data_IF_424715954310
#
_entry.id   IF_424715954310
#
_cell.length_a   1.000
_cell.length_b   1.000
_cell.length_c   1.000
_cell.angle_alpha   90.00
_cell.angle_beta   90.00
_cell.angle_gamma   90.00
#
_symmetry.space_group_name_H-M   'P 1'
#
loop_
_entity.id
_entity.type
_entity.pdbx_description
1 polymer ?
#
# COMPACT_ATOMS: atom_id res chain seq x y z
N UNK A 1 80.91 -1.50 -33.59
CA UNK A 1 80.06 -2.66 -32.79
C UNK A 1 79.70 -1.44 -31.89
N UNK A 2 78.02 -1.50 -31.31
CA UNK A 2 77.55 -1.83 -31.61
C UNK A 2 76.51 -1.50 -30.59
N UNK A 3 74.50 -1.92 -31.42
CA UNK A 3 73.79 -1.34 -30.33
C UNK A 3 73.53 -0.19 -30.18
N UNK A 4 71.94 0.80 -29.74
CA UNK A 4 71.22 0.05 -30.00
C UNK A 4 69.68 0.53 -29.77
N UNK A 5 68.69 0.18 -30.36
CA UNK A 5 67.10 0.65 -29.42
C UNK A 5 66.92 2.02 -29.34
N UNK A 6 65.91 2.73 -29.74
CA UNK A 6 64.37 2.40 -30.45
C UNK A 6 63.19 2.78 -29.81
N UNK A 7 62.11 3.06 -30.58
CA UNK A 7 61.25 3.28 -30.53
C UNK A 7 60.13 4.48 -29.84
N UNK A 8 59.89 5.08 -30.99
CA UNK A 8 58.96 6.34 -30.48
C UNK A 8 57.71 6.51 -31.29
N UNK A 9 56.63 6.10 -30.02
CA UNK A 9 54.49 5.69 -30.83
C UNK A 9 54.33 6.62 -29.67
N UNK A 10 53.35 7.37 -30.12
CA UNK A 10 52.72 8.46 -29.69
C UNK A 10 51.19 7.86 -28.81
N UNK A 11 50.90 9.08 -28.30
CA UNK A 11 49.00 9.25 -28.39
C UNK A 11 48.60 9.86 -27.40
N UNK A 12 47.50 10.70 -27.77
CA UNK A 12 47.21 12.12 -27.16
C UNK A 12 45.75 12.26 -26.71
N UNK A 13 45.67 13.33 -25.56
CA UNK A 13 44.53 13.81 -25.26
C UNK A 13 42.54 12.75 -25.17
N UNK A 14 42.95 13.24 -23.71
CA UNK A 14 40.76 13.21 -23.67
C UNK A 14 40.80 14.17 -22.02
N UNK A 15 39.71 15.31 -22.50
CA UNK A 15 38.94 16.67 -22.27
C UNK A 15 38.75 15.88 -20.70
N UNK A 16 38.66 16.70 -19.64
CA UNK A 16 38.16 16.40 -18.32
C UNK A 16 36.90 17.22 -17.93
N UNK A 17 35.91 16.80 -17.69
CA UNK A 17 34.49 17.07 -17.50
C UNK A 17 34.44 17.34 -15.82
N UNK A 18 34.08 18.08 -15.59
CA UNK A 18 33.91 18.72 -14.05
C UNK A 18 32.38 17.99 -13.52
N UNK A 19 32.36 17.36 -12.17
CA UNK A 19 31.23 17.08 -11.64
C UNK A 19 30.78 17.96 -10.72
N UNK A 20 29.71 18.32 -10.48
CA UNK A 20 29.38 19.34 -9.35
C UNK A 20 28.40 18.48 -8.25
N UNK A 21 29.11 19.14 -6.93
CA UNK A 21 29.01 18.45 -5.70
C UNK A 21 27.74 18.53 -5.07
N UNK A 22 26.84 17.33 -4.80
CA UNK A 22 25.41 17.48 -4.38
C UNK A 22 26.07 18.02 -2.96
N UNK A 23 25.50 18.67 -1.90
CA UNK A 23 25.32 18.72 -0.86
C UNK A 23 24.97 17.23 0.27
N UNK A 24 26.13 17.43 1.22
CA UNK A 24 25.65 15.74 1.86
C UNK A 24 24.27 16.48 2.70
N UNK A 25 23.34 15.05 2.78
CA UNK A 25 22.38 15.04 3.62
C UNK A 25 22.71 14.51 5.06
N UNK A 26 22.84 14.70 6.03
CA UNK A 26 23.33 14.37 7.27
C UNK A 26 22.60 13.44 7.17
N UNK A 27 22.79 11.68 7.23
CA UNK A 27 22.96 10.38 7.54
C UNK A 27 23.03 10.45 9.27
N UNK A 28 21.38 10.40 9.50
CA UNK A 28 21.54 9.61 11.01
C UNK A 28 21.35 8.05 10.55
N UNK A 29 21.98 7.01 11.49
CA UNK A 29 22.22 5.59 11.11
C UNK A 29 20.77 5.31 10.79
N UNK A 30 20.23 4.83 9.91
CA UNK A 30 18.38 4.24 9.72
C UNK A 30 18.32 3.87 11.35
N UNK A 31 17.60 4.07 11.67
CA UNK A 31 16.69 3.45 12.80
C UNK A 31 15.83 2.37 12.02
N UNK A 32 15.91 0.85 11.98
CA UNK A 32 15.05 -0.28 11.64
C UNK A 32 13.89 0.42 11.80
N UNK A 33 13.31 0.99 11.06
CA UNK A 33 12.46 2.01 10.37
C UNK A 33 11.09 0.93 10.45
N UNK A 34 9.96 0.79 10.99
CA UNK A 34 9.00 0.21 10.89
C UNK A 34 8.51 0.03 9.44
N UNK A 35 7.96 -1.46 9.14
CA UNK A 35 7.44 -1.25 7.76
C UNK A 35 6.32 -0.85 7.60
N UNK A 36 5.65 -0.43 8.36
CA UNK A 36 4.14 0.46 8.26
C UNK A 36 4.50 2.02 8.05
N UNK A 37 5.42 2.47 8.30
CA UNK A 37 5.44 3.81 7.74
C UNK A 37 5.64 3.84 5.87
N UNK A 38 5.82 2.63 5.87
CA UNK A 38 6.20 2.87 4.11
C UNK A 38 5.05 2.56 3.55
N UNK A 39 4.11 2.07 3.96
CA UNK A 39 2.93 2.01 3.34
C UNK A 39 1.79 3.42 4.23
N UNK A 40 1.09 3.29 2.58
CA UNK A 40 0.40 4.75 2.59
C UNK A 40 -0.95 4.30 2.70
N UNK A 41 -1.29 3.81 4.02
CA UNK A 41 -3.15 3.35 4.27
C UNK A 41 -3.30 4.89 4.45
N UNK A 42 -4.49 4.65 3.94
CA UNK A 42 -5.79 5.61 2.96
C UNK A 42 -7.48 5.35 3.41
N UNK A 43 -8.18 6.56 3.73
CA UNK A 43 -9.31 6.46 3.91
C UNK A 43 -9.74 6.99 2.53
N UNK A 44 -10.82 5.91 1.56
CA UNK A 44 -11.30 6.15 0.88
C UNK A 44 -12.63 5.81 0.38
N UNK A 45 -13.79 6.47 -0.53
CA UNK A 45 -14.51 5.80 -1.01
C UNK A 45 -15.10 5.55 -2.52
N UNK A 46 -15.56 4.41 -2.42
CA UNK A 46 -15.71 3.73 -3.51
C UNK A 46 -17.45 4.30 -4.22
N UNK A 47 -16.58 4.98 -5.58
CA UNK A 47 -17.72 5.44 -6.04
C UNK A 47 -18.26 4.96 -7.03
N UNK A 48 -17.78 4.20 -7.94
CA UNK A 48 -18.14 2.93 -8.81
C UNK A 48 -17.62 1.52 -8.62
N UNK A 49 -18.35 1.15 -9.28
CA UNK A 49 -18.50 -0.69 -8.98
C UNK A 49 -18.65 -1.13 -10.47
N UNK A 50 -17.69 -2.02 -11.24
CA UNK A 50 -17.92 -2.79 -12.32
C UNK A 50 -17.68 -3.54 -12.31
N UNK A 51 -18.27 -4.61 -13.22
CA UNK A 51 -17.56 -6.39 -12.79
C UNK A 51 -16.76 -6.61 -14.01
N UNK A 52 -15.88 -7.14 -13.87
CA UNK A 52 -14.71 -7.65 -14.46
C UNK A 52 -15.27 -8.87 -15.72
N UNK A 53 -15.06 -8.47 -16.99
CA UNK A 53 -15.28 -9.44 -17.93
C UNK A 53 -14.37 -10.94 -17.81
N UNK A 54 -14.78 -11.98 -17.89
CA UNK A 54 -14.28 -13.39 -17.41
C UNK A 54 -13.51 -13.73 -16.11
N UNK A 55 -14.48 -12.54 -15.19
CA UNK A 55 -14.45 -13.42 -13.74
C UNK A 55 -15.44 -12.93 -12.60
N UNK A 56 -15.54 -13.84 -12.20
CA UNK A 56 -17.20 -14.05 -11.65
C UNK A 56 -16.47 -13.74 -10.20
N UNK A 57 -15.24 -13.98 -9.55
CA UNK A 57 -14.60 -12.87 -8.32
C UNK A 57 -14.38 -11.80 -8.54
N UNK A 58 -14.16 -11.00 -9.41
CA UNK A 58 -13.51 -9.45 -9.33
C UNK A 58 -14.22 -8.43 -9.79
N UNK A 59 -14.48 -7.33 -9.01
CA UNK A 59 -14.54 -6.07 -9.35
C UNK A 59 -13.66 -5.11 -9.92
N UNK A 60 -14.02 -4.10 -10.41
CA UNK A 60 -12.97 -2.96 -11.06
C UNK A 60 -14.13 -2.24 -10.62
N UNK A 61 -13.38 -1.36 -9.83
CA UNK A 61 -14.12 -0.53 -8.35
C UNK A 61 -13.18 1.29 -9.06
N UNK A 62 -13.91 2.15 -8.90
CA UNK A 62 -13.19 3.70 -8.85
C UNK A 62 -13.40 4.02 -7.52
N UNK A 63 -12.28 4.25 -7.45
CA UNK A 63 -11.94 4.95 -5.58
C UNK A 63 -11.69 6.48 -5.96
N UNK A 64 -12.18 7.17 -5.13
CA UNK A 64 -12.17 8.37 -4.63
C UNK A 64 -10.81 8.29 -3.57
N UNK A 65 -9.85 9.05 -3.02
CA UNK A 65 -8.99 8.79 -2.06
C UNK A 65 -8.62 10.28 -1.79
N UNK A 66 -8.81 10.75 -2.33
CA UNK A 66 -8.32 12.79 -1.78
C UNK A 66 -9.57 13.23 -2.86
N UNK A 67 -9.54 14.82 -2.61
CA UNK A 67 -10.28 15.90 -3.24
C UNK A 67 -10.21 15.81 -5.16
N UNK A 68 -10.77 15.04 -5.83
CA UNK A 68 -10.58 14.84 -7.17
C UNK A 68 -9.30 13.98 -7.56
N UNK A 69 -8.90 12.71 -6.63
CA UNK A 69 -7.91 12.18 -6.97
C UNK A 69 -8.65 10.32 -6.92
N UNK A 70 -8.51 10.43 -8.68
CA UNK A 70 -9.39 8.85 -8.48
C UNK A 70 -8.65 7.54 -8.42
N UNK A 71 -8.76 6.69 -8.27
CA UNK A 71 -7.92 5.09 -8.60
C UNK A 71 -8.70 4.14 -8.96
N UNK A 72 -8.59 3.47 -10.13
CA UNK A 72 -9.14 2.17 -10.24
C UNK A 72 -8.46 0.78 -9.47
N UNK A 73 -9.58 0.42 -9.09
CA UNK A 73 -8.77 -0.75 -8.25
C UNK A 73 -9.55 -2.18 -8.73
N UNK A 74 -8.66 -3.28 -8.97
CA UNK A 74 -9.34 -4.59 -9.14
C UNK A 74 -9.62 -5.52 -7.86
N UNK A 75 -10.72 -5.76 -7.51
CA UNK A 75 -10.70 -6.31 -5.79
C UNK A 75 -11.58 -7.63 -6.04
N UNK A 76 -11.01 -8.87 -5.23
CA UNK A 76 -11.50 -10.17 -5.44
C UNK A 76 -13.07 -10.05 -4.01
N UNK A 77 -13.99 -8.82 -3.95
CA UNK A 77 -14.93 -8.85 -2.98
C UNK A 77 -16.53 -9.39 -3.81
N UNK A 78 -15.78 -9.78 -5.20
CA UNK A 78 -17.48 -9.83 -5.54
C UNK A 78 -18.20 -11.53 -4.93
N UNK A 79 -17.55 -12.34 -4.43
CA UNK A 79 -18.13 -13.44 -3.87
C UNK A 79 -18.96 -13.11 -2.83
N UNK A 80 -18.24 -11.92 -1.64
CA UNK A 80 -18.28 -11.91 -0.75
C UNK A 80 -18.92 -10.47 0.09
N UNK A 81 -19.33 -9.19 -1.05
CA UNK A 81 -19.48 -7.86 -0.75
C UNK A 81 -20.77 -7.76 -1.80
N UNK A 82 -21.74 -7.56 -1.93
CA UNK A 82 -22.38 -7.56 -3.09
C UNK A 82 -22.27 -5.36 -3.83
N UNK A 83 -22.65 -5.75 -4.75
CA UNK A 83 -22.04 -4.06 -5.29
C UNK A 83 -22.85 -3.11 -4.61
N UNK A 84 -24.36 -3.16 -3.98
CA UNK A 84 -24.82 -2.02 -3.72
C UNK A 84 -24.39 -2.15 -2.14
N UNK A 85 -24.08 -2.69 -1.49
CA UNK A 85 -22.85 -2.32 -0.16
C UNK A 85 -21.49 -2.10 0.09
N UNK A 86 -20.91 -2.21 -1.58
CA UNK A 86 -19.16 -1.54 -2.13
C UNK A 86 -19.71 0.13 -2.54
N UNK A 87 -20.76 0.15 -3.38
CA UNK A 87 -21.19 1.15 -3.52
C UNK A 87 -21.38 2.48 -3.00
N UNK A 88 -20.91 4.10 -2.87
CA UNK A 88 -20.40 4.96 -1.69
C UNK A 88 -19.94 4.54 -0.79
N UNK A 89 -19.59 3.35 -0.10
CA UNK A 89 -18.98 2.88 0.69
C UNK A 89 -17.51 3.21 1.14
N UNK A 90 -17.45 4.19 2.54
CA UNK A 90 -15.86 4.33 2.94
C UNK A 90 -15.17 3.08 2.69
N UNK A 91 -14.07 2.84 2.91
CA UNK A 91 -12.70 1.33 2.80
C UNK A 91 -11.52 2.21 3.09
N UNK A 92 -10.76 1.41 3.81
CA UNK A 92 -9.25 1.80 4.35
C UNK A 92 -8.85 0.73 3.14
N UNK A 93 -7.95 1.52 2.44
CA UNK A 93 -7.12 1.48 1.19
C UNK A 93 -5.75 1.45 1.38
N UNK A 94 -4.69 0.65 0.30
CA UNK A 94 -3.22 0.96 0.44
C UNK A 94 -3.30 1.81 -0.79
N UNK A 95 -2.53 3.07 -1.17
CA UNK A 95 -2.38 3.49 -2.26
C UNK A 95 -1.06 3.53 -3.02
N UNK A 96 0.09 3.36 -2.24
CA UNK A 96 1.33 3.03 -2.78
C UNK A 96 1.85 1.50 -3.35
N UNK A 97 0.99 0.91 -3.21
CA UNK A 97 1.63 -0.15 -3.88
C UNK A 97 1.85 -0.42 -5.24
N UNK A 98 2.99 -1.59 -5.69
CA UNK A 98 3.02 -1.81 -6.82
C UNK A 98 1.45 -1.92 -8.00
N UNK A 99 1.13 -0.89 -9.38
CA UNK A 99 0.11 -1.18 -9.93
C UNK A 99 0.63 -2.68 -10.45
N UNK A 100 -0.20 -2.97 -10.32
CA UNK A 100 -0.78 -5.02 -10.33
C UNK A 100 -1.67 -4.74 -11.91
N UNK A 101 -1.51 -5.73 -12.75
CA UNK A 101 -2.37 -5.94 -14.08
C UNK A 101 -3.52 -7.55 -13.39
N UNK A 102 -4.98 -7.29 -13.07
CA UNK A 102 -5.37 -8.57 -12.76
C UNK A 102 -6.49 -8.46 -13.83
N UNK A 103 -6.57 -9.99 -14.19
CA UNK A 103 -8.03 -9.88 -15.53
C UNK A 103 -7.92 -8.87 -16.99
N UNK A 104 -6.63 -8.61 -17.09
CA UNK A 104 -6.31 -7.40 -17.70
C UNK A 104 -6.57 -5.94 -17.64
N UNK A 105 -7.42 -5.73 -16.13
CA UNK A 105 -7.41 -4.98 -15.50
C UNK A 105 -6.37 -3.98 -14.64
N UNK A 106 -5.72 -2.72 -14.96
CA UNK A 106 -5.02 -2.11 -13.96
C UNK A 106 -5.62 -2.11 -12.19
N UNK A 107 -4.56 -2.50 -11.30
CA UNK A 107 -5.45 -2.17 -10.77
C UNK A 107 -3.80 -1.20 -9.51
N UNK A 108 -4.30 -0.20 -9.20
CA UNK A 108 -3.36 1.36 -8.54
C UNK A 108 -3.23 1.28 -7.20
N UNK A 109 -4.00 0.62 -6.60
CA UNK A 109 -4.56 0.48 -5.10
C UNK A 109 -4.97 -1.19 -4.84
N UNK A 110 -5.48 -0.79 -3.31
CA UNK A 110 -5.86 -2.45 -3.01
C UNK A 110 -6.33 -1.54 -1.83
N UNK A 111 -8.13 -2.43 -1.49
CA UNK A 111 -8.86 -2.08 -0.48
C UNK A 111 -8.66 -3.48 0.66
N UNK A 112 -8.07 -2.33 1.92
CA UNK A 112 -7.82 -3.99 3.40
C UNK A 112 -9.44 -4.73 3.51
N UNK A 113 -9.31 -5.58 3.40
CA UNK A 113 -10.88 -6.48 3.83
C UNK A 113 -10.14 -7.33 4.70
N UNK A 114 -10.88 -7.96 6.12
CA UNK A 114 -10.53 -9.45 6.63
C UNK A 114 -10.87 -10.15 5.65
N UNK A 115 -9.84 -11.85 6.02
CA UNK A 115 -10.18 -12.74 6.08
C UNK A 115 -10.09 -13.42 7.12
N UNK A 116 -10.98 -14.81 7.01
CA UNK A 116 -11.24 -15.41 8.27
C UNK A 116 -12.02 -17.10 7.88
N UNK A 117 -11.46 -17.84 8.16
CA UNK A 117 -12.46 -19.08 8.08
C UNK A 117 -13.50 -19.24 9.05
N UNK A 118 -15.00 -19.03 9.00
CA UNK A 118 -15.55 -19.66 9.81
C UNK A 118 -17.23 -20.38 9.33
N UNK A 119 -17.03 -21.51 10.27
CA UNK A 119 -17.95 -22.50 10.04
C UNK A 119 -17.41 -23.78 8.69
N UNK A 120 -15.81 -23.80 8.64
CA UNK A 120 -15.82 -24.22 7.10
C UNK A 120 -15.78 -23.43 6.24
N UNK A 121 -15.84 -22.16 5.88
CA UNK A 121 -16.14 -21.35 4.96
C UNK A 121 -15.34 -20.14 4.89
N UNK A 122 -14.96 -19.35 3.29
CA UNK A 122 -14.34 -18.43 3.71
C UNK A 122 -14.79 -17.33 3.92
N UNK A 123 -14.69 -16.64 5.05
CA UNK A 123 -15.89 -15.25 4.74
C UNK A 123 -14.42 -13.89 5.22
N UNK A 124 -14.78 -13.19 3.80
CA UNK A 124 -14.20 -11.52 3.88
C UNK A 124 -15.12 -10.35 3.84
N UNK A 125 -14.99 -9.70 4.76
CA UNK A 125 -15.47 -8.62 4.86
C UNK A 125 -14.76 -7.08 4.82
N UNK A 126 -14.94 -6.04 4.55
CA UNK A 126 -14.39 -5.10 4.38
C UNK A 126 -13.93 -4.38 5.64
N UNK A 127 -12.64 -4.33 5.82
CA UNK A 127 -11.88 -3.38 7.50
C UNK A 127 -13.17 -1.93 7.15
N UNK A 128 -13.58 -1.68 8.34
CA UNK A 128 -14.50 -0.97 8.60
C UNK A 128 -13.67 0.39 9.38
N UNK A 129 -14.42 1.97 8.40
CA UNK A 129 -13.34 3.22 9.22
C UNK A 129 -14.53 4.03 10.02
N UNK A 130 -13.87 4.89 10.96
CA UNK A 130 -15.33 5.64 11.62
C UNK A 130 -15.95 6.30 10.37
N UNK A 131 -17.33 6.24 11.25
CA UNK A 131 -18.15 7.15 10.24
C UNK A 131 -18.21 8.59 10.26
N UNK A 132 -17.44 9.16 10.93
CA UNK A 132 -16.82 10.71 10.68
C UNK A 132 -15.57 11.12 10.04
N UNK A 133 -15.07 9.98 9.13
CA UNK A 133 -13.66 9.91 8.61
C UNK A 133 -14.35 10.67 7.63
N UNK A 134 -12.64 11.05 6.74
CA UNK A 134 -13.06 11.95 5.79
C UNK A 134 -11.97 11.23 4.77
N UNK A 135 -12.46 11.48 3.63
CA UNK A 135 -11.69 10.94 2.50
C UNK A 135 -10.37 11.64 2.37
N UNK A 136 -9.38 10.75 2.33
CA UNK A 136 -8.09 10.97 2.03
C UNK A 136 -7.10 10.75 3.61
N UNK A 137 -8.23 10.74 4.51
CA UNK A 137 -7.30 10.47 5.95
C UNK A 137 -6.37 9.57 5.94
N UNK A 138 -5.47 9.69 6.65
CA UNK A 138 -3.98 8.66 6.67
C UNK A 138 -4.32 7.83 8.09
N UNK A 139 -4.54 6.44 7.50
CA UNK A 139 -4.19 5.81 8.49
C UNK A 139 -2.75 5.41 9.11
N UNK A 140 -2.99 5.45 10.23
CA UNK A 140 -1.73 4.75 11.26
C UNK A 140 -2.01 4.52 12.23
N UNK A 141 -1.27 3.22 12.44
CA UNK A 141 -0.86 2.95 13.63
C UNK A 141 -0.78 3.57 14.86
N UNK A 142 -1.21 3.30 15.93
CA UNK A 142 -1.19 3.64 17.44
C UNK A 142 0.47 4.11 17.84
N UNK A 143 0.76 5.15 18.00
CA UNK A 143 2.26 5.20 18.20
C UNK A 143 2.94 5.18 17.28
N UNK A 144 2.47 5.02 16.08
CA UNK A 144 3.76 4.97 14.47
C UNK A 144 2.91 6.29 13.86
N UNK A 145 4.14 7.68 13.82
CA UNK A 145 3.87 8.73 13.77
C UNK A 145 4.57 8.22 11.64
N UNK A 146 2.90 8.97 10.74
CA UNK A 146 3.65 8.80 9.51
C UNK A 146 4.96 10.09 8.90
N UNK A 147 5.86 9.24 7.95
CA UNK A 147 6.31 10.12 7.38
C UNK A 147 6.47 11.30 6.84
N UNK A 148 7.03 12.24 6.71
CA UNK A 148 6.45 13.20 6.15
C UNK A 148 6.64 13.29 4.29
N UNK A 149 7.01 11.96 4.25
CA UNK A 149 6.92 11.83 2.80
C UNK A 149 6.60 10.58 2.48
N UNK A 150 5.56 9.44 2.13
CA UNK A 150 5.35 8.49 1.78
C UNK A 150 6.46 7.98 0.58
N UNK A 151 7.02 7.05 0.69
CA UNK A 151 8.22 6.41 -0.29
C UNK A 151 6.90 6.26 -1.91
N UNK A 152 7.49 6.26 -3.08
CA UNK A 152 6.33 6.52 -4.39
C UNK A 152 5.57 4.98 -4.25
N UNK A 153 6.54 4.23 -3.75
CA UNK A 153 6.33 2.29 -3.84
C UNK A 153 6.58 1.93 -2.52
N UNK A 154 5.42 1.50 -1.72
CA UNK A 154 5.84 0.08 -0.80
C UNK A 154 6.22 -0.99 -1.47
N UNK A 155 7.42 -1.40 -1.58
CA UNK A 155 7.58 -2.84 -1.78
C UNK A 155 7.34 -4.27 -1.13
N UNK A 156 6.95 -5.25 -2.24
CA UNK A 156 6.45 -6.35 -1.62
C UNK A 156 6.84 -6.56 0.01
N UNK A 157 7.90 -6.78 0.09
CA UNK A 157 8.94 -7.47 1.12
C UNK A 157 7.98 -6.02 2.31
N UNK A 158 7.66 -5.25 2.07
CA UNK A 158 7.34 -3.82 3.51
C UNK A 158 6.06 -4.55 3.70
N UNK A 159 5.30 -4.18 2.52
CA UNK A 159 3.84 -4.95 2.58
C UNK A 159 3.41 -6.59 3.33
N UNK A 160 4.33 -7.35 2.78
CA UNK A 160 4.12 -8.55 3.23
C UNK A 160 4.39 -8.33 4.91
N UNK A 161 5.40 -7.34 5.62
CA UNK A 161 5.85 -7.75 6.67
C UNK A 161 4.57 -7.00 7.58
N UNK A 162 3.87 -5.98 6.95
CA UNK A 162 3.02 -5.69 7.71
C UNK A 162 1.82 -6.17 7.52
N UNK A 163 1.38 -6.61 6.23
CA UNK A 163 0.35 -7.35 6.63
C UNK A 163 0.38 -9.08 6.95
N UNK A 164 1.48 -9.49 7.83
CA UNK A 164 2.07 -10.68 8.73
C UNK A 164 1.60 -10.13 10.01
N UNK A 165 1.50 -8.91 10.26
CA UNK A 165 1.20 -8.44 11.40
C UNK A 165 -0.29 -7.73 11.87
N UNK A 166 -1.02 -7.67 11.01
CA UNK A 166 -2.22 -7.14 10.59
C UNK A 166 -3.26 -7.84 10.55
N UNK A 167 -4.08 -8.02 12.15
CA UNK A 167 -4.96 -8.46 12.62
C UNK A 167 -5.94 -7.95 13.04
N UNK A 168 -7.20 -8.70 13.44
CA UNK A 168 -8.70 -8.25 14.08
C UNK A 168 -8.08 -8.90 15.84
N UNK A 169 -8.56 -8.04 16.62
CA UNK A 169 -8.41 -7.61 17.89
C UNK A 169 -9.25 -7.35 18.46
N UNK A 170 -9.99 -7.39 19.69
CA UNK A 170 -11.63 -6.65 20.50
C UNK A 170 -12.48 -6.44 19.11
N UNK A 171 -12.52 -6.95 18.19
CA UNK A 171 -13.10 -6.30 16.67
C UNK A 171 -12.88 -5.06 16.28
N UNK A 172 -11.55 -4.80 16.35
CA UNK A 172 -10.98 -3.41 15.87
C UNK A 172 -9.54 -4.42 15.28
N UNK A 173 -9.14 -3.25 14.24
CA UNK A 173 -8.19 -4.04 13.06
C UNK A 173 -7.06 -2.94 13.50
N UNK A 174 -5.31 -4.08 13.78
CA UNK A 174 -4.28 -3.92 14.72
C UNK A 174 -3.76 -4.27 13.59
N UNK A 175 -2.48 -3.46 13.81
CA UNK A 175 -1.09 -3.60 13.53
C UNK A 175 -0.11 -3.96 14.63
N UNK A 176 0.34 -5.49 14.76
CA UNK A 176 1.42 -5.10 15.94
C UNK A 176 1.13 -4.60 17.28
N UNK A 177 0.05 -5.19 17.92
CA UNK A 177 -1.05 -4.79 19.21
C UNK A 177 -1.11 -2.91 19.44
N UNK A 178 -1.20 -2.70 17.96
CA UNK A 178 -1.77 -0.99 17.72
C UNK A 178 -2.61 -0.99 16.63
N UNK A 179 -3.55 0.11 17.52
CA UNK A 179 -4.53 0.27 16.76
C UNK A 179 -4.60 1.38 15.24
N UNK A 180 -5.58 0.44 14.34
CA UNK A 180 -5.00 1.57 13.67
C UNK A 180 -6.21 2.25 13.52
N UNK A 181 -5.83 3.68 13.00
CA UNK A 181 -6.32 4.83 13.59
C UNK A 181 -6.62 5.81 12.36
N UNK A 182 -7.16 6.26 11.73
CA UNK A 182 -7.55 7.84 11.32
C UNK A 182 -7.96 8.52 12.03
N UNK A 183 -8.19 10.21 11.46
CA UNK A 183 -8.34 11.48 12.22
C UNK A 183 -9.98 11.50 13.38
N UNK A 184 -10.66 10.67 12.36
CA UNK A 184 -12.19 10.70 13.20
C UNK A 184 -11.92 9.29 14.18
N UNK A 185 -11.08 8.22 14.44
CA UNK A 185 -10.76 7.57 15.04
C UNK A 185 -10.16 5.96 14.92
N UNK A 186 -10.32 4.76 15.74
CA UNK A 186 -10.20 3.72 15.21
C UNK A 186 -10.67 2.80 13.94
N UNK A 187 -10.12 2.20 13.35
CA UNK A 187 -10.78 1.15 12.07
C UNK A 187 -11.24 -0.33 12.82
N UNK A 188 -12.00 -0.84 12.40
CA UNK A 188 -12.71 -1.86 13.21
C UNK A 188 -13.12 -2.62 12.35
N UNK A 189 -13.59 -4.13 12.54
CA UNK A 189 -13.91 -5.29 11.74
C UNK A 189 -14.88 -5.52 11.64
N UNK A 190 -15.97 -5.65 10.81
CA UNK A 190 -17.32 -6.46 11.37
C UNK A 190 -17.75 -7.56 12.25
N UNK A 191 -18.62 -7.18 13.42
CA UNK A 191 -18.67 -8.39 14.43
C UNK A 191 -18.99 -9.78 14.49
N UNK A 192 -19.14 -10.10 12.46
CA UNK A 192 -19.25 -11.40 12.53
C UNK A 192 -17.53 -11.69 12.32
N UNK A 193 -17.14 -11.00 12.11
CA UNK A 193 -15.08 -11.43 11.84
C UNK A 193 -14.55 -11.88 13.26
N UNK A 194 -13.93 -13.04 13.79
CA UNK A 194 -13.65 -13.79 14.42
C UNK A 194 -12.51 -13.08 14.99
N UNK A 195 -12.04 -12.53 16.44
CA UNK A 195 -10.68 -12.19 16.83
C UNK A 195 -9.38 -13.13 16.52
N UNK A 196 -8.29 -12.96 15.88
CA UNK A 196 -7.20 -13.35 15.01
C UNK A 196 -7.02 -13.44 14.02
N UNK A 197 -8.23 -13.12 13.03
CA UNK A 197 -8.39 -12.96 11.80
C UNK A 197 -7.60 -12.20 10.77
N UNK A 198 -7.23 -12.31 10.14
CA UNK A 198 -5.98 -11.49 9.08
C UNK A 198 -6.78 -10.46 8.49
N UNK A 199 -5.84 -9.25 8.26
CA UNK A 199 -6.44 -8.15 7.21
C UNK A 199 -5.51 -7.85 5.73
N UNK A 200 -5.97 -8.08 4.87
CA UNK A 200 -5.34 -7.97 3.61
C UNK A 200 -5.82 -6.96 2.56
#
# INVERSE_FOLDING_TARGET
>A
GGAGGGGGAAEGGAKKKEKKEKPAKTSAPPVDEDPFVKARLTVARVVEVGHVENSDKLYCCQLEVGPGEMRQVVTGLRKFVPEEELKGRMVLAILNLKVAKLAGQVSEAMILATEAEVGGELSVKLVGVPADATIGDCVNAEGIAPPDVYPKECKSKFWDAVKDKLKVVGGKAMYDGKKLTCAAGPCFADPSVPDGSSIK
#
